data_IF_760808741474
#
_entry.id   IF_760808741474
#
_cell.length_a   1.000
_cell.length_b   1.000
_cell.length_c   1.000
_cell.angle_alpha   90.00
_cell.angle_beta   90.00
_cell.angle_gamma   90.00
#
_symmetry.space_group_name_H-M   'P 1'
#
loop_
_entity.id
_entity.type
_entity.pdbx_description
1 polymer ?
#
# COMPACT_ATOMS: atom_id res chain seq x y z
N UNK A 1 36.06 -56.67 13.31
CA UNK A 1 34.92 -56.49 13.21
C UNK A 1 34.54 -55.04 12.69
N UNK A 2 34.25 -54.28 11.59
CA UNK A 2 34.64 -52.79 11.27
C UNK A 2 33.01 -52.35 12.11
N UNK A 3 33.03 -51.15 12.80
CA UNK A 3 32.11 -50.73 13.16
C UNK A 3 31.87 -49.04 12.08
N UNK A 4 31.24 -49.47 11.26
CA UNK A 4 30.28 -48.40 10.45
C UNK A 4 29.44 -47.38 11.84
N UNK A 5 29.97 -46.17 11.66
CA UNK A 5 29.52 -45.15 12.52
C UNK A 5 28.63 -44.30 11.29
N UNK A 6 27.27 -44.68 11.42
CA UNK A 6 26.22 -44.15 10.99
C UNK A 6 26.35 -42.60 11.24
N UNK A 7 25.94 -41.53 10.51
CA UNK A 7 26.16 -39.90 11.06
C UNK A 7 24.35 -39.79 10.79
N UNK A 8 23.69 -39.88 11.58
CA UNK A 8 21.92 -39.48 11.17
C UNK A 8 22.12 -38.00 10.91
N UNK A 9 22.21 -37.17 9.70
CA UNK A 9 22.00 -36.01 9.54
C UNK A 9 20.55 -35.42 9.99
N UNK A 10 20.80 -34.66 10.96
CA UNK A 10 19.28 -33.94 11.04
C UNK A 10 19.09 -32.92 9.96
N UNK A 11 17.80 -33.24 9.48
CA UNK A 11 17.61 -32.14 8.31
C UNK A 11 16.28 -31.30 9.73
N UNK A 12 17.45 -29.75 9.42
CA UNK A 12 16.23 -28.98 9.56
C UNK A 12 15.47 -28.59 8.30
N UNK A 13 14.39 -28.69 9.08
CA UNK A 13 13.24 -28.41 7.88
C UNK A 13 13.04 -26.91 8.52
N UNK A 14 14.06 -25.90 7.24
CA UNK A 14 13.14 -24.50 7.63
C UNK A 14 12.09 -24.50 6.80
N UNK A 15 11.17 -23.90 7.78
CA UNK A 15 9.96 -23.46 7.32
C UNK A 15 9.77 -22.42 6.75
N UNK A 16 9.73 -22.21 5.43
CA UNK A 16 9.70 -20.49 5.03
C UNK A 16 8.55 -19.49 5.78
N UNK A 17 9.42 -18.28 6.39
CA UNK A 17 7.93 -17.49 6.56
C UNK A 17 7.17 -17.08 5.55
N UNK A 18 6.10 -17.50 5.44
CA UNK A 18 5.04 -17.02 4.41
C UNK A 18 5.05 -15.64 4.49
N UNK A 19 4.49 -14.44 3.08
CA UNK A 19 4.49 -13.55 3.47
C UNK A 19 3.43 -13.10 4.63
N UNK A 20 4.02 -11.62 5.25
CA UNK A 20 2.78 -11.66 6.78
C UNK A 20 1.90 -10.58 5.79
N UNK A 21 1.01 -10.60 6.12
CA UNK A 21 -0.31 -9.67 6.18
C UNK A 21 -1.03 -8.59 6.61
N UNK A 22 -1.19 -7.50 6.71
CA UNK A 22 -1.45 -6.82 7.62
C UNK A 22 -2.59 -6.50 7.39
N UNK A 23 -4.10 -5.94 8.23
CA UNK A 23 -5.56 -5.39 7.93
C UNK A 23 -5.85 -3.99 8.64
N UNK A 24 -5.95 -3.38 8.24
CA UNK A 24 -6.06 -2.08 8.86
C UNK A 24 -7.68 -1.68 8.70
N UNK A 25 -8.10 -2.54 10.00
CA UNK A 25 -9.95 -2.21 10.06
C UNK A 25 -10.25 -0.76 10.69
N UNK A 26 -9.42 0.11 11.56
CA UNK A 26 -9.68 1.06 11.86
C UNK A 26 -10.40 1.18 12.60
N UNK A 27 -10.92 0.10 13.65
CA UNK A 27 -12.14 -0.13 14.52
C UNK A 27 -11.42 -0.22 16.47
N UNK A 28 -10.31 -0.34 16.42
CA UNK A 28 -9.20 -0.21 17.73
C UNK A 28 -9.07 1.45 17.73
N UNK A 29 -9.30 2.18 16.83
CA UNK A 29 -9.00 3.77 16.97
C UNK A 29 -10.16 4.27 17.48
N UNK A 30 -10.02 5.22 18.43
CA UNK A 30 -11.21 6.18 19.03
C UNK A 30 -11.33 7.02 18.21
N UNK A 31 -12.81 7.30 17.85
CA UNK A 31 -13.52 8.02 16.60
C UNK A 31 -13.33 9.83 17.07
N UNK A 32 -12.75 10.37 16.01
CA UNK A 32 -12.02 11.74 15.76
C UNK A 32 -10.88 11.96 14.80
N UNK A 33 -10.55 13.42 15.09
CA UNK A 33 -8.96 14.02 14.54
C UNK A 33 -8.03 12.83 14.75
N UNK A 34 -7.56 12.72 13.89
CA UNK A 34 -5.65 12.09 13.98
C UNK A 34 -5.06 12.71 13.77
N UNK A 35 -4.89 13.79 12.73
CA UNK A 35 -4.43 15.25 12.67
C UNK A 35 -3.89 15.25 11.03
N UNK A 36 -2.80 15.40 10.68
CA UNK A 36 -2.56 16.39 9.12
C UNK A 36 -1.09 14.87 8.83
N UNK A 37 -1.31 14.21 9.70
CA UNK A 37 -0.48 12.43 9.78
C UNK A 37 -0.95 12.19 10.69
N UNK A 38 -0.48 10.99 10.67
CA UNK A 38 -0.58 9.32 11.81
C UNK A 38 -0.36 8.11 10.86
N UNK A 39 0.42 7.60 11.76
CA UNK A 39 0.92 6.36 11.88
C UNK A 39 -0.16 4.95 12.42
N UNK A 40 -0.20 3.98 11.73
CA UNK A 40 -1.34 2.94 12.57
C UNK A 40 -0.90 1.56 11.65
N UNK A 41 -0.52 0.48 12.42
CA UNK A 41 -0.33 -0.87 11.30
C UNK A 41 1.02 -0.68 10.54
N UNK A 42 1.94 -0.15 10.61
CA UNK A 42 3.19 -0.37 9.68
C UNK A 42 2.69 0.89 8.85
N UNK A 43 1.98 1.58 8.55
CA UNK A 43 1.94 3.06 7.16
C UNK A 43 1.93 3.89 8.12
N UNK A 44 2.14 4.77 7.63
CA UNK A 44 2.55 6.35 7.87
C UNK A 44 1.61 6.96 6.67
N UNK A 45 0.33 8.01 7.02
CA UNK A 45 -0.15 8.55 6.08
C UNK A 45 0.22 9.58 6.41
N UNK A 46 -0.07 10.66 5.36
CA UNK A 46 0.46 11.59 5.17
C UNK A 46 -0.09 12.79 3.81
N UNK A 47 0.30 13.87 4.11
CA UNK A 47 0.11 14.91 2.41
C UNK A 47 -1.57 14.91 2.01
N UNK A 48 -2.63 14.60 2.72
CA UNK A 48 -3.84 14.84 2.67
C UNK A 48 -4.23 16.21 2.12
N UNK A 49 -4.94 15.97 0.75
CA UNK A 49 -5.53 17.26 0.09
C UNK A 49 -4.55 17.98 0.10
N UNK A 50 -3.22 17.77 -0.48
CA UNK A 50 -2.16 19.27 -0.84
C UNK A 50 -2.19 19.75 -2.34
N UNK A 51 -3.40 19.58 -3.27
CA UNK A 51 -2.94 19.66 -4.39
C UNK A 51 -4.43 20.89 -4.88
N UNK A 52 -4.35 21.98 -5.37
CA UNK A 52 -5.45 22.57 -5.80
C UNK A 52 -6.01 21.42 -7.41
N UNK A 53 -7.63 21.67 -7.55
CA UNK A 53 -8.11 20.83 -8.33
C UNK A 53 -9.31 21.24 -9.01
N UNK A 54 -9.91 20.85 -9.80
CA UNK A 54 -11.17 21.54 -10.49
C UNK A 54 -12.05 20.01 -10.62
N UNK A 55 -13.57 20.38 -10.73
CA UNK A 55 -14.94 19.72 -10.29
C UNK A 55 -15.37 19.39 -12.00
N UNK A 56 -16.20 18.20 -12.52
CA UNK A 56 -16.76 17.84 -13.26
C UNK A 56 -17.66 19.50 -14.04
N UNK A 57 -18.14 20.34 -12.92
CA UNK A 57 -18.87 21.95 -13.58
C UNK A 57 -18.00 22.74 -13.95
N UNK A 58 -16.47 22.02 -13.78
CA UNK A 58 -15.54 23.26 -14.13
C UNK A 58 -15.22 24.01 -13.19
N UNK A 59 -15.76 24.47 -12.16
CA UNK A 59 -14.84 25.16 -10.54
C UNK A 59 -13.93 24.84 -9.93
N UNK A 60 -13.07 25.47 -9.57
CA UNK A 60 -11.86 24.91 -9.14
C UNK A 60 -11.68 25.04 -7.77
N UNK A 61 -10.76 24.48 -6.88
CA UNK A 61 -10.45 24.40 -5.51
C UNK A 61 -8.76 24.85 -5.55
N UNK A 62 -8.84 25.45 -4.10
CA UNK A 62 -6.87 25.30 -3.57
C UNK A 62 -6.58 24.34 -2.63
N UNK A 63 -5.67 24.08 -2.73
CA UNK A 63 -5.43 22.94 -1.29
C UNK A 63 -5.86 23.11 0.08
N UNK A 64 -5.79 23.99 0.34
CA UNK A 64 -6.21 24.54 1.78
C UNK A 64 -8.04 24.51 2.21
N UNK A 65 -8.89 24.51 0.74
CA UNK A 65 -10.34 24.70 0.26
C UNK A 65 -10.74 23.03 1.38
N UNK A 66 -10.18 21.80 1.09
CA UNK A 66 -10.56 20.71 1.30
C UNK A 66 -10.68 20.21 2.83
N UNK A 67 -9.37 20.51 3.29
CA UNK A 67 -8.83 20.28 4.58
C UNK A 67 -7.86 19.37 4.49
N UNK A 68 -6.84 18.68 5.22
CA UNK A 68 -6.04 17.86 5.54
C UNK A 68 -5.77 16.99 6.40
N UNK A 69 -6.72 16.89 7.60
CA UNK A 69 -7.10 16.03 8.35
C UNK A 69 -7.24 14.57 7.98
N UNK A 70 -6.74 13.23 8.91
CA UNK A 70 -7.16 11.85 8.92
C UNK A 70 -8.18 11.66 10.10
N UNK A 71 -9.23 11.70 9.92
CA UNK A 71 -10.03 11.21 10.52
C UNK A 71 -11.05 9.90 10.59
N UNK A 72 -10.98 9.09 12.17
CA UNK A 72 -11.71 8.12 12.66
C UNK A 72 -13.34 8.65 12.91
N UNK A 73 -14.34 7.97 12.01
CA UNK A 73 -15.58 8.05 12.21
C UNK A 73 -16.29 6.53 12.46
N UNK A 74 -17.45 6.89 13.00
CA UNK A 74 -18.03 5.35 12.94
C UNK A 74 -19.23 5.24 12.05
N UNK A 75 -18.62 4.29 11.27
CA UNK A 75 -19.30 4.43 10.06
C UNK A 75 -20.80 3.52 9.79
N UNK A 76 -21.11 2.96 11.28
CA UNK A 76 -22.52 1.95 11.42
C UNK A 76 -23.29 2.28 10.56
N UNK A 77 -24.01 3.65 10.08
CA UNK A 77 -25.03 4.14 9.30
C UNK A 77 -24.82 3.13 7.91
N UNK A 78 -23.71 3.10 7.94
CA UNK A 78 -23.14 3.33 6.33
C UNK A 78 -22.83 1.30 6.11
N UNK A 79 -22.56 0.71 7.29
CA UNK A 79 -22.67 -0.53 7.11
C UNK A 79 -24.07 -1.30 7.15
N UNK A 80 -25.34 -0.87 8.29
CA UNK A 80 -26.49 -1.07 8.03
C UNK A 80 -27.01 -1.05 6.20
N UNK A 81 -26.42 -0.45 5.54
CA UNK A 81 -26.46 -0.48 3.93
C UNK A 81 -26.15 -1.56 3.19
N UNK A 82 -24.82 -1.21 4.01
CA UNK A 82 -23.41 -2.04 3.15
C UNK A 82 -22.88 -3.45 3.58
N UNK A 83 -23.91 -4.16 4.45
CA UNK A 83 -23.15 -5.34 5.59
C UNK A 83 -22.20 -5.91 4.97
N UNK A 84 -21.56 -6.05 3.91
CA UNK A 84 -20.31 -6.95 3.25
C UNK A 84 -19.30 -6.29 2.84
N UNK A 85 -19.38 -4.82 2.97
CA UNK A 85 -18.17 -3.66 2.82
C UNK A 85 -17.23 -3.47 4.18
N UNK A 86 -16.11 -4.08 4.45
CA UNK A 86 -15.32 -3.19 5.31
C UNK A 86 -15.55 -4.24 6.79
N UNK A 87 -15.05 -3.89 7.55
CA UNK A 87 -15.05 -4.31 8.80
C UNK A 87 -15.93 -3.59 9.54
N UNK A 88 -16.90 -3.48 10.82
CA UNK A 88 -18.15 -3.34 10.99
C UNK A 88 -17.37 -2.15 12.44
N UNK A 89 -17.43 -1.14 12.13
CA UNK A 89 -17.33 0.17 13.35
C UNK A 89 -17.24 1.46 13.14
N UNK A 90 -15.77 1.81 12.54
CA UNK A 90 -15.06 2.93 12.29
C UNK A 90 -14.38 2.16 11.22
N UNK A 91 -14.32 3.85 10.24
CA UNK A 91 -13.87 3.87 9.19
C UNK A 91 -12.65 4.79 9.38
N UNK A 92 -11.65 5.35 8.43
CA UNK A 92 -10.92 5.85 8.01
C UNK A 92 -11.45 6.93 6.65
N UNK A 93 -11.42 8.32 7.16
CA UNK A 93 -12.29 9.62 6.15
C UNK A 93 -11.66 10.53 6.55
N UNK A 94 -11.94 11.87 5.74
CA UNK A 94 -10.91 13.14 5.25
C UNK A 94 -11.92 14.10 5.09
N UNK A 95 -11.02 15.21 5.39
CA UNK A 95 -11.27 16.45 5.51
C UNK A 95 -11.07 17.28 7.29
N UNK A 96 -12.04 18.50 6.84
CA UNK A 96 -12.43 19.21 8.01
C UNK A 96 -13.08 19.28 9.46
N UNK A 97 -14.45 18.08 8.91
CA UNK A 97 -15.10 17.77 10.21
C UNK A 97 -16.04 16.57 9.63
N UNK A 98 -16.49 15.75 10.77
CA UNK A 98 -17.02 14.83 11.41
C UNK A 98 -18.51 14.92 11.94
N UNK A 99 -19.06 13.67 12.42
CA UNK A 99 -20.47 13.58 13.18
C UNK A 99 -20.31 12.55 14.05
N UNK A 100 -19.88 13.40 15.45
CA UNK A 100 -19.83 11.99 16.30
C UNK A 100 -21.08 10.57 16.55
N UNK A 101 -20.65 9.79 16.08
CA UNK A 101 -21.61 9.09 16.80
C UNK A 101 -22.12 7.91 15.40
N UNK A 102 -22.93 7.26 15.21
CA UNK A 102 -23.25 6.10 14.21
C UNK A 102 -24.03 6.56 12.94
N UNK A 103 -22.77 7.68 12.16
CA UNK A 103 -23.33 8.24 10.98
C UNK A 103 -23.45 8.20 9.71
N UNK A 104 -23.64 8.86 8.85
CA UNK A 104 -23.09 8.72 7.40
C UNK A 104 -22.18 9.96 6.59
N UNK A 105 -20.76 9.87 7.62
CA UNK A 105 -20.38 10.61 6.68
C UNK A 105 -18.95 10.46 5.86
N UNK A 106 -19.21 10.83 4.61
CA UNK A 106 -17.93 10.66 3.29
C UNK A 106 -17.31 11.56 3.25
N UNK A 107 -15.79 11.72 3.49
CA UNK A 107 -14.91 12.55 3.74
C UNK A 107 -14.45 12.86 1.95
N UNK A 108 -13.99 14.27 2.34
CA UNK A 108 -13.35 14.48 0.73
C UNK A 108 -11.63 14.30 0.57
N UNK A 109 -11.48 13.39 -0.62
CA UNK A 109 -10.06 13.15 -0.94
C UNK A 109 -9.79 13.92 -2.24
N UNK A 110 -8.89 14.41 -2.47
CA UNK A 110 -8.20 14.96 -3.70
C UNK A 110 -7.02 14.02 -4.07
N UNK A 111 -5.80 13.62 -2.34
CA UNK A 111 -4.22 12.68 -2.92
C UNK A 111 -4.14 12.58 -1.39
N UNK A 112 -3.86 11.09 -0.43
CA UNK A 112 -3.00 11.07 0.04
C UNK A 112 -2.02 10.01 -0.01
N UNK A 113 -0.37 10.36 0.97
CA UNK A 113 0.43 9.39 0.86
C UNK A 113 0.63 8.42 1.81
N UNK A 114 1.16 7.19 1.54
CA UNK A 114 1.04 6.37 2.59
C UNK A 114 2.24 5.51 2.32
N UNK A 115 3.04 5.53 3.44
CA UNK A 115 4.62 5.19 3.26
C UNK A 115 4.44 3.97 4.09
N UNK A 116 5.13 2.80 4.04
CA UNK A 116 5.25 1.50 4.43
C UNK A 116 6.15 1.01 5.06
N UNK A 117 6.34 0.61 6.48
CA UNK A 117 7.81 0.51 7.35
C UNK A 117 8.10 -0.63 6.42
N UNK A 118 7.90 -1.59 6.07
CA UNK A 118 8.46 -2.78 5.11
C UNK A 118 7.72 -2.46 3.78
N UNK A 119 8.85 -3.39 2.47
CA UNK A 119 8.09 -3.55 1.58
C UNK A 119 7.05 -4.38 1.20
N UNK A 120 6.37 -4.14 0.49
CA UNK A 120 4.77 -4.75 0.19
C UNK A 120 4.79 -5.52 -1.39
N UNK A 121 4.36 -6.31 -1.28
CA UNK A 121 3.86 -7.04 -3.11
C UNK A 121 2.33 -7.13 -3.40
N UNK A 122 1.62 -6.53 -2.43
CA UNK A 122 0.05 -6.41 -2.55
C UNK A 122 -0.29 -5.77 -1.50
N UNK A 123 -1.39 -4.73 -1.72
CA UNK A 123 -1.78 -3.82 -1.08
C UNK A 123 -3.56 -3.91 -1.79
N UNK A 124 -4.49 -3.29 -1.18
CA UNK A 124 -5.90 -3.63 -0.99
C UNK A 124 -6.51 -2.81 -0.34
N UNK A 125 -7.62 -2.13 -0.37
CA UNK A 125 -8.52 -1.18 0.53
C UNK A 125 -10.15 -1.57 -0.15
N UNK A 126 -11.35 -1.42 0.85
CA UNK A 126 -12.57 -1.23 0.30
C UNK A 126 -12.64 0.10 0.84
N UNK A 127 -13.67 0.59 -0.84
CA UNK A 127 -14.07 2.16 -0.64
C UNK A 127 -15.80 2.17 -0.57
N UNK A 128 -16.08 2.97 0.22
CA UNK A 128 -17.32 3.79 0.37
C UNK A 128 -17.09 4.87 -0.44
N UNK A 129 -18.29 5.71 -1.53
CA UNK A 129 -18.14 6.76 -1.83
C UNK A 129 -19.53 6.93 -2.54
N UNK A 130 -19.41 8.39 -2.81
CA UNK A 130 -20.84 8.65 -3.74
C UNK A 130 -20.59 8.74 -5.23
N UNK A 131 -21.41 7.79 -5.98
CA UNK A 131 -21.71 7.85 -7.18
C UNK A 131 -22.61 9.03 -7.70
N UNK A 132 -22.79 8.91 -9.44
CA UNK A 132 -23.17 9.67 -10.24
C UNK A 132 -23.64 11.45 -9.65
N UNK A 133 -24.61 12.18 -9.62
CA UNK A 133 -24.71 13.50 -9.48
C UNK A 133 -23.67 14.09 -9.70
N UNK A 134 -22.89 15.31 -9.04
CA UNK A 134 -21.58 16.43 -9.32
C UNK A 134 -20.59 15.53 -9.81
N UNK A 135 -20.55 13.79 -9.30
CA UNK A 135 -19.26 13.06 -8.98
C UNK A 135 -18.27 12.31 -10.30
N UNK A 136 -19.64 12.10 -11.02
CA UNK A 136 -19.61 11.30 -12.40
C UNK A 136 -18.52 12.05 -12.94
N UNK A 137 -17.35 10.95 -13.54
CA UNK A 137 -16.70 10.72 -14.44
C UNK A 137 -15.20 11.24 -13.40
N UNK A 138 -15.03 11.39 -12.66
CA UNK A 138 -13.89 11.43 -11.76
C UNK A 138 -13.38 9.88 -11.44
N UNK A 139 -12.21 9.43 -11.11
CA UNK A 139 -11.50 8.92 -11.23
C UNK A 139 -10.73 8.54 -9.85
N UNK A 140 -11.02 7.96 -8.95
CA UNK A 140 -9.76 7.38 -8.27
C UNK A 140 -8.30 6.67 -8.94
N UNK A 141 -7.36 6.71 -8.38
CA UNK A 141 -6.25 6.36 -8.40
C UNK A 141 -5.44 5.39 -7.57
N UNK A 142 -5.31 4.38 -7.46
CA UNK A 142 -4.14 4.14 -6.18
C UNK A 142 -2.91 3.67 -7.17
N UNK A 143 -1.84 4.35 -6.79
CA UNK A 143 -0.42 3.83 -7.22
C UNK A 143 0.63 3.53 -6.53
N UNK A 144 1.34 2.33 -6.63
CA UNK A 144 2.14 1.89 -5.82
C UNK A 144 3.92 2.11 -6.31
N UNK A 145 4.70 2.45 -5.20
CA UNK A 145 5.68 3.34 -5.91
C UNK A 145 7.42 2.23 -4.99
N UNK A 146 7.99 2.58 -5.38
CA UNK A 146 9.43 1.50 -5.54
C UNK A 146 10.30 2.74 -5.65
N UNK A 147 11.26 3.14 -4.32
CA UNK A 147 12.02 4.00 -4.02
C UNK A 147 11.79 5.52 -5.22
N UNK A 148 10.26 5.54 -5.03
CA UNK A 148 9.76 7.22 -6.10
C UNK A 148 9.59 6.98 -7.53
N UNK A 149 9.65 5.65 -7.94
CA UNK A 149 9.18 5.25 -9.55
C UNK A 149 7.92 4.23 -9.15
N UNK A 150 6.54 4.67 -9.93
CA UNK A 150 5.82 3.87 -10.19
C UNK A 150 5.99 2.65 -10.64
N UNK A 151 5.33 1.48 -9.92
CA UNK A 151 5.94 0.00 -10.16
C UNK A 151 4.52 -0.70 -10.58
N UNK A 152 2.98 -0.18 -9.82
CA UNK A 152 1.68 -0.27 -10.49
C UNK A 152 0.82 0.02 -9.67
N UNK A 153 0.01 -0.09 -10.53
CA UNK A 153 -1.46 1.50 -10.60
C UNK A 153 -2.67 0.55 -10.86
N UNK A 154 -3.92 0.98 -10.37
CA UNK A 154 -4.97 0.08 -10.13
C UNK A 154 -5.81 1.93 -10.16
N UNK A 155 -6.75 2.03 -11.18
CA UNK A 155 -7.80 3.06 -11.16
C UNK A 155 -9.45 2.35 -11.27
N UNK A 156 -10.39 3.18 -10.42
CA UNK A 156 -11.93 3.22 -10.21
C UNK A 156 -12.23 4.35 -10.99
N UNK A 157 -13.56 4.40 -11.76
CA UNK A 157 -13.83 5.67 -12.43
C UNK A 157 -15.43 5.67 -11.98
N UNK A 158 -15.72 6.75 -11.19
CA UNK A 158 -17.00 7.06 -10.51
C UNK A 158 -18.47 7.02 -11.78
N UNK A 159 -18.89 6.54 -11.90
CA UNK A 159 -20.46 6.19 -12.56
C UNK A 159 -21.05 7.90 -12.75
N UNK A 160 -21.47 7.71 -13.97
CA UNK A 160 -22.04 9.15 -13.95
C UNK A 160 -23.38 9.00 -15.28
N UNK A 161 -23.87 8.13 -14.42
CA UNK A 161 -25.72 8.09 -14.51
C UNK A 161 -26.14 8.99 -14.80
N UNK A 162 -26.25 10.23 -14.24
CA UNK A 162 -26.89 10.94 -13.93
C UNK A 162 -27.64 11.43 -12.85
N UNK A 163 -28.80 12.06 -12.54
CA UNK A 163 -29.37 12.04 -11.05
C UNK A 163 -28.62 12.46 -9.40
N UNK A 164 -29.58 11.93 -9.21
CA UNK A 164 -28.42 12.13 -7.39
C UNK A 164 -27.64 11.44 -7.20
N UNK A 165 -26.71 11.96 -5.89
CA UNK A 165 -25.93 10.89 -4.80
C UNK A 165 -26.52 9.91 -4.58
N UNK A 166 -25.81 9.04 -4.42
CA UNK A 166 -25.59 7.78 -3.68
C UNK A 166 -24.69 6.89 -3.62
N UNK A 167 -24.53 6.24 -2.16
CA UNK A 167 -23.62 5.80 -1.93
C UNK A 167 -23.40 4.46 -2.48
N UNK A 168 -21.91 4.38 -2.71
CA UNK A 168 -21.40 3.25 -3.76
C UNK A 168 -20.69 2.68 -2.96
N UNK A 169 -20.06 1.39 -3.33
CA UNK A 169 -18.56 0.24 -2.61
C UNK A 169 -17.61 0.06 -3.79
N UNK A 170 -16.93 0.17 -3.53
CA UNK A 170 -15.51 -0.27 -4.59
C UNK A 170 -14.58 -0.86 -4.09
N UNK A 171 -13.51 -1.79 -4.71
CA UNK A 171 -12.30 -2.18 -3.95
C UNK A 171 -11.33 -1.36 -5.24
N UNK A 172 -10.10 -1.60 -4.41
CA UNK A 172 -8.81 -0.95 -5.37
C UNK A 172 -7.69 -2.10 -5.09
N UNK A 173 -7.34 -2.78 -5.62
CA UNK A 173 -5.55 -3.07 -5.73
C UNK A 173 -4.84 -3.01 -6.28
N UNK A 174 -3.40 -3.17 -5.71
CA UNK A 174 -1.88 -3.10 -6.51
C UNK A 174 -1.27 -4.31 -6.39
N UNK A 175 0.02 -4.76 -7.10
CA UNK A 175 0.62 -5.82 -6.97
C UNK A 175 1.63 -5.58 -8.11
N UNK A 176 2.93 -5.72 -7.60
CA UNK A 176 4.02 -5.42 -7.89
C UNK A 176 5.01 -6.19 -7.02
N UNK A 177 6.48 -6.30 -7.48
CA UNK A 177 7.59 -7.43 -7.09
C UNK A 177 7.95 -7.13 -5.45
N UNK A 178 7.87 -5.48 -5.31
CA UNK A 178 8.15 -4.57 -4.52
C UNK A 178 7.88 -3.44 -4.46
N UNK A 179 6.99 -2.89 -3.80
CA UNK A 179 6.80 -1.29 -3.27
C UNK A 179 6.73 -0.81 -1.66
N UNK A 180 7.32 0.26 -1.35
CA UNK A 180 7.49 0.70 -0.19
C UNK A 180 6.41 2.35 0.06
N UNK A 181 5.66 2.31 -0.84
CA UNK A 181 5.11 3.84 -0.94
C UNK A 181 3.23 3.69 -1.73
N UNK A 182 2.42 3.66 -0.95
CA UNK A 182 0.85 3.88 -2.14
C UNK A 182 0.78 5.48 -2.05
N UNK A 183 0.22 5.85 -3.04
CA UNK A 183 -0.37 7.10 -3.40
C UNK A 183 -1.56 7.15 -3.88
N UNK A 184 -2.97 7.76 -2.70
CA UNK A 184 -4.29 7.68 -3.51
C UNK A 184 -4.24 8.49 -3.99
N UNK A 185 -4.94 9.06 -4.79
CA UNK A 185 -5.67 10.62 -5.27
C UNK A 185 -6.54 10.44 -6.15
N UNK A 186 -7.53 11.30 -6.88
CA UNK A 186 -8.56 11.55 -7.68
C UNK A 186 -8.28 12.34 -8.49
N UNK A 187 -8.68 12.01 -10.06
CA UNK A 187 -8.67 13.07 -11.37
C UNK A 187 -10.14 13.20 -11.95
N UNK A 188 -10.25 14.41 -12.37
CA UNK A 188 -10.91 14.49 -13.88
C UNK A 188 -10.70 15.02 -15.25
N UNK A 189 -10.37 14.62 -15.90
CA UNK A 189 -9.80 14.88 -17.13
C UNK A 189 -8.01 14.95 -17.36
N UNK A 190 -7.62 14.69 -16.23
CA UNK A 190 -5.69 14.64 -15.60
C UNK A 190 -5.53 15.60 -14.73
N UNK A 191 -6.48 16.06 -14.24
CA UNK A 191 -6.13 17.27 -13.28
C UNK A 191 -6.70 16.72 -12.36
N UNK A 192 -6.25 17.02 -10.68
CA UNK A 192 -6.71 16.85 -9.46
C UNK A 192 -8.48 17.00 -9.34
N UNK A 193 -9.02 16.39 -8.28
CA UNK A 193 -10.37 16.28 -8.46
C UNK A 193 -10.69 16.27 -6.65
N UNK A 194 -11.65 16.70 -6.37
CA UNK A 194 -11.96 16.19 -4.45
C UNK A 194 -13.65 15.67 -4.95
N UNK A 195 -13.57 14.06 -4.70
CA UNK A 195 -14.56 12.94 -4.80
C UNK A 195 -14.83 13.00 -2.95
N UNK A 196 -15.81 11.79 -3.06
CA UNK A 196 -15.94 11.69 -1.42
C UNK A 196 -15.70 10.49 -1.36
N UNK A 197 -14.72 10.28 -0.37
CA UNK A 197 -14.34 8.52 -0.26
C UNK A 197 -14.05 8.58 1.46
N UNK A 198 -14.37 7.50 2.00
CA UNK A 198 -14.18 6.24 3.12
C UNK A 198 -13.66 5.10 2.66
N UNK A 199 -12.29 5.02 3.48
CA UNK A 199 -11.58 3.51 3.33
C UNK A 199 -11.69 2.79 4.49
N UNK A 200 -11.96 1.24 4.11
CA UNK A 200 -11.86 0.76 5.34
C UNK A 200 -10.72 -0.78 4.75
N UNK A 201 -10.38 -1.52 5.81
CA UNK A 201 -9.68 -2.94 5.58
C UNK A 201 -8.40 -2.89 4.90
N UNK A 202 -7.89 -1.74 5.06
CA UNK A 202 -6.07 -1.72 4.10
C UNK A 202 -5.43 -2.36 4.50
N UNK A 203 -5.08 -3.79 3.22
CA UNK A 203 -4.61 -4.96 3.78
C UNK A 203 -3.38 -5.00 2.90
N UNK A 204 -2.64 -4.84 3.31
CA UNK A 204 -0.92 -4.63 3.17
C UNK A 204 -0.39 -6.21 3.13
N UNK A 205 0.26 -6.79 1.98
CA UNK A 205 1.03 -8.05 2.54
C UNK A 205 2.05 -7.66 1.91
N UNK A 206 3.41 -7.81 2.69
CA UNK A 206 4.53 -7.48 2.83
C UNK A 206 5.30 -8.43 1.98
N UNK A 207 6.17 -7.81 0.90
CA UNK A 207 7.24 -8.21 0.26
C UNK A 207 7.49 -9.18 0.81
N UNK A 208 7.63 -10.83 0.78
CA UNK A 208 8.08 -11.90 1.18
C UNK A 208 9.48 -11.32 1.31
N UNK A 209 10.38 -12.07 2.76
CA UNK A 209 11.29 -11.42 2.96
C UNK A 209 12.40 -11.35 2.02
N UNK A 210 12.54 -10.18 1.18
CA UNK A 210 13.31 -10.08 0.11
C UNK A 210 14.40 -11.02 -0.37
N UNK A 211 14.19 -12.15 -0.75
CA UNK A 211 15.56 -12.94 -1.35
C UNK A 211 16.74 -12.40 -1.67
N UNK A 212 16.85 -11.61 -0.94
CA UNK A 212 18.45 -10.99 -1.84
C UNK A 212 19.22 -11.71 -3.05
N UNK A 213 19.51 -12.66 -2.22
CA UNK A 213 20.33 -13.50 -3.40
C UNK A 213 19.67 -13.97 -4.37
N UNK A 214 18.43 -13.84 -4.62
CA UNK A 214 17.86 -13.70 -5.71
C UNK A 214 17.74 -12.91 -6.69
N UNK A 215 18.71 -13.07 -7.54
CA UNK A 215 18.77 -11.45 -8.56
C UNK A 215 17.90 -11.58 -9.52
N UNK A 216 17.50 -12.45 -10.11
CA UNK A 216 16.93 -12.66 -11.05
C UNK A 216 15.03 -12.72 -11.06
N UNK A 217 14.98 -12.48 -9.82
CA UNK A 217 13.44 -12.43 -9.48
C UNK A 217 12.77 -13.64 -9.56
N UNK A 218 12.93 -15.21 -9.81
CA UNK A 218 12.40 -15.99 -10.52
C UNK A 218 11.81 -17.25 -9.31
N UNK A 219 11.82 -16.37 -8.15
CA UNK A 219 11.71 -17.24 -6.57
C UNK A 219 13.02 -18.50 -6.51
N UNK A 220 13.58 -18.67 -7.30
CA UNK A 220 15.01 -19.66 -6.79
C UNK A 220 16.17 -19.09 -6.72
N UNK A 221 16.72 -19.34 -5.43
CA UNK A 221 18.08 -19.07 -5.21
C UNK A 221 19.05 -20.14 -5.92
N UNK A 222 19.78 -20.42 -7.30
CA UNK A 222 20.38 -20.93 -8.06
C UNK A 222 21.90 -20.74 -8.52
N UNK A 223 21.99 -21.38 -9.63
CA UNK A 223 23.33 -20.69 -10.19
C UNK A 223 23.54 -19.30 -10.93
N UNK A 224 22.25 -19.38 -11.88
CA UNK A 224 22.03 -18.48 -12.44
C UNK A 224 22.36 -16.97 -11.44
N UNK A 225 21.62 -16.78 -10.41
CA UNK A 225 21.40 -15.61 -9.42
C UNK A 225 23.18 -15.67 -8.90
N UNK A 226 23.55 -16.91 -8.85
CA UNK A 226 25.26 -16.48 -8.45
C UNK A 226 25.76 -15.75 -9.83
N UNK A 227 25.78 -16.45 -10.99
CA UNK A 227 26.66 -15.94 -12.23
C UNK A 227 26.53 -14.09 -12.28
N UNK A 228 24.83 -14.14 -12.06
CA UNK A 228 24.15 -12.69 -12.13
C UNK A 228 25.10 -11.79 -10.84
N UNK A 229 25.23 -11.93 -9.92
CA UNK A 229 26.10 -11.75 -8.80
C UNK A 229 27.36 -11.65 -9.43
N UNK A 230 27.95 -12.25 -9.94
CA UNK A 230 29.79 -12.10 -10.50
C UNK A 230 29.72 -11.42 -11.26
N UNK A 231 28.75 -10.69 -11.98
CA UNK A 231 28.60 -10.13 -13.44
C UNK A 231 28.45 -8.57 -12.62
N UNK A 232 27.20 -8.59 -11.72
CA UNK A 232 26.89 -6.90 -11.26
C UNK A 232 28.25 -7.01 -10.10
N UNK A 233 29.37 -7.71 -9.41
CA UNK A 233 30.39 -7.42 -9.08
C UNK A 233 31.46 -7.04 -9.74
N UNK A 234 31.80 -7.74 -10.82
CA UNK A 234 33.02 -7.42 -11.95
C UNK A 234 32.45 -6.19 -12.81
N UNK A 235 31.38 -5.47 -12.55
CA UNK A 235 30.99 -4.75 -13.09
C UNK A 235 31.08 -2.89 -12.33
N UNK A 236 30.99 -3.80 -11.16
CA UNK A 236 31.02 -2.65 -9.80
C UNK A 236 30.06 -2.11 -9.80
N UNK A 237 28.36 -3.24 -9.96
CA UNK A 237 27.37 -2.75 -10.18
C UNK A 237 26.64 -2.60 -8.66
N UNK A 238 25.82 -1.23 -7.96
CA UNK A 238 25.27 -0.90 -6.75
C UNK A 238 24.48 -2.25 -5.82
N UNK A 239 23.83 -2.80 -6.96
CA UNK A 239 23.52 -4.09 -6.69
C UNK A 239 24.41 -5.27 -5.92
N UNK A 240 25.22 -4.99 -6.33
CA UNK A 240 26.87 -5.94 -5.64
C UNK A 240 27.14 -5.34 -4.27
N UNK A 241 26.58 -4.12 -3.71
CA UNK A 241 26.78 -3.91 -2.24
C UNK A 241 25.87 -4.77 -1.51
N UNK A 242 26.21 -5.89 -1.15
CA UNK A 242 25.60 -6.76 -0.06
C UNK A 242 25.31 -6.60 1.75
N UNK A 243 26.35 -5.36 2.47
CA UNK A 243 26.49 -5.43 3.06
C UNK A 243 25.96 -3.58 3.37
N UNK A 244 25.56 -3.14 2.45
CA UNK A 244 25.26 -2.03 2.47
C UNK A 244 26.13 -0.49 2.86
N UNK A 245 27.35 -1.03 2.95
CA UNK A 245 28.56 -0.16 3.40
C UNK A 245 28.68 1.35 2.30
N UNK A 246 28.27 0.90 0.66
CA UNK A 246 28.92 2.19 -0.03
C UNK A 246 30.25 1.65 -1.03
N UNK A 247 30.80 0.34 -0.44
CA UNK A 247 32.24 0.22 -1.50
C UNK A 247 31.73 -1.44 -1.42
N UNK A 248 31.88 -1.18 -2.78
CA UNK A 248 31.67 -2.84 -3.10
C UNK A 248 32.98 -3.74 -3.21
N UNK A 249 33.18 -4.65 -1.96
CA UNK A 249 34.58 -5.61 -1.71
C UNK A 249 34.12 -6.93 -1.32
N UNK A 250 35.21 -7.57 -0.74
CA UNK A 250 35.32 -9.10 -0.89
C UNK A 250 34.07 -9.44 0.62
N UNK A 251 34.27 -8.44 1.51
CA UNK A 251 32.92 -8.11 2.00
C UNK A 251 31.64 -8.38 2.07
N UNK A 252 31.12 -7.68 0.74
CA UNK A 252 29.69 -8.27 -0.26
C UNK A 252 29.64 -9.74 -0.56
N UNK A 253 31.02 -10.24 -1.19
CA UNK A 253 30.90 -11.52 -2.39
C UNK A 253 30.35 -12.79 -0.70
N UNK A 254 31.71 -12.20 0.38
CA UNK A 254 30.74 -13.35 1.54
C UNK A 254 29.34 -12.95 2.09
N UNK A 255 28.74 -11.62 2.49
CA UNK A 255 27.57 -11.67 2.92
C UNK A 255 26.60 -11.81 1.57
N UNK A 256 26.83 -11.84 0.37
CA UNK A 256 26.24 -12.88 -0.70
C UNK A 256 26.22 -14.02 -0.88
N UNK A 257 26.91 -14.66 -0.46
CA UNK A 257 27.51 -16.43 -0.05
C UNK A 257 27.21 -16.83 0.67
N UNK A 258 26.57 -16.18 2.18
CA UNK A 258 25.94 -16.32 3.44
C UNK A 258 24.37 -16.26 2.70
N UNK A 259 24.49 -15.19 2.88
CA UNK A 259 22.72 -15.45 2.01
C UNK A 259 22.65 -16.43 1.04
N UNK A 260 22.63 -16.60 0.04
CA UNK A 260 22.81 -17.57 -0.96
C UNK A 260 22.81 -19.03 -0.53
N UNK A 261 23.62 -19.66 0.67
CA UNK A 261 23.88 -20.61 1.05
C UNK A 261 22.34 -20.82 2.39
N UNK A 262 21.77 -19.67 2.80
CA UNK A 262 20.66 -19.56 3.43
C UNK A 262 19.40 -19.68 2.51
N UNK A 263 19.29 -19.49 1.67
CA UNK A 263 18.32 -19.38 0.52
C UNK A 263 17.36 -18.84 1.15
N UNK A 264 16.12 -18.62 0.54
CA UNK A 264 14.87 -17.81 1.02
C UNK A 264 14.23 -18.60 1.97
#
# INVERSE_FOLDING_TARGET
>A
MKKIAMFAGLALAVTGAGAQTTVSHYDDLTEGFLGESFYYNGVTYRDLNNQPGVFPNGDTFIADDMGSTFIIENAQAFHDDFPGWGSPDNVLTFGRAYVPGPNLSIGVIVEMWMDLDDLASEASMAMGFYENGPWGGISYHLDAYRDGVVVASDSYTISDLGGRDNPAIASMSVSADAFDTLHLYAQYNGQFSAPRLIMDDLTITAAGPTCRPDLNNDGVVDADDFFLFLSYFADGDPIADFNNDGVIDADDFFEFLAAFAAGC
#
